data_IF_556808933655
#
_entry.id   IF_556808933655
#
_cell.length_a   1.000
_cell.length_b   1.000
_cell.length_c   1.000
_cell.angle_alpha   90.00
_cell.angle_beta   90.00
_cell.angle_gamma   90.00
#
_symmetry.space_group_name_H-M   'P 1'
#
loop_
_entity.id
_entity.type
_entity.pdbx_description
1 polymer ?
#
# COMPACT_ATOMS: atom_id res chain seq x y z
N UNK A 1 -14.30 -7.01 11.64
CA UNK A 1 -13.54 -5.97 10.85
C UNK A 1 -14.49 -5.62 10.16
N UNK A 2 -14.83 -4.63 10.13
CA UNK A 2 -16.01 -3.68 9.02
C UNK A 2 -14.76 -3.23 8.16
N UNK A 3 -15.15 -3.43 6.85
CA UNK A 3 -14.85 -2.90 5.76
C UNK A 3 -16.21 -1.72 5.02
N UNK A 4 -16.12 -0.66 5.54
CA UNK A 4 -17.35 0.57 5.07
C UNK A 4 -16.26 1.46 4.73
N UNK A 5 -15.74 1.08 3.16
CA UNK A 5 -15.79 2.20 2.25
C UNK A 5 -16.08 1.62 0.91
N UNK A 6 -16.87 0.71 -0.07
CA UNK A 6 -16.89 -0.03 -0.88
C UNK A 6 -16.70 0.68 -2.44
N UNK A 7 -17.09 1.95 -1.71
CA UNK A 7 -16.97 2.97 -3.44
C UNK A 7 -15.61 3.49 -3.68
N UNK A 8 -14.69 3.27 -2.50
CA UNK A 8 -13.08 3.17 -2.55
C UNK A 8 -11.76 2.65 -3.12
N UNK A 9 -12.84 1.15 -3.43
CA UNK A 9 -12.59 -0.72 -3.02
C UNK A 9 -11.02 -0.56 -3.61
N UNK A 10 -10.81 0.48 -4.98
CA UNK A 10 -9.14 -0.28 -5.49
C UNK A 10 -8.25 0.20 -5.10
N UNK A 11 -8.22 1.10 -4.19
CA UNK A 11 -6.70 1.49 -3.56
C UNK A 11 -6.92 1.86 -2.06
N UNK A 12 -6.75 0.14 -1.29
CA UNK A 12 -6.15 0.18 0.25
C UNK A 12 -4.98 0.82 0.36
N UNK A 13 -4.84 1.65 1.32
CA UNK A 13 -3.51 2.41 1.99
C UNK A 13 -3.42 1.88 3.08
N UNK A 14 -2.23 0.78 3.44
CA UNK A 14 -2.36 0.37 4.98
C UNK A 14 -0.57 0.98 5.48
N UNK A 15 -0.89 1.23 6.43
CA UNK A 15 0.69 2.36 7.17
C UNK A 15 1.38 1.01 8.13
N UNK A 16 2.29 0.77 8.19
CA UNK A 16 3.16 0.30 9.05
C UNK A 16 4.84 0.61 9.21
N UNK A 17 4.70 0.32 10.64
CA UNK A 17 6.36 0.83 11.13
C UNK A 17 7.48 -0.14 11.29
N UNK A 18 7.10 -1.45 10.70
CA UNK A 18 8.01 -2.65 10.27
C UNK A 18 7.72 -3.58 9.42
N UNK A 19 8.93 -3.93 8.84
CA UNK A 19 8.61 -5.05 7.65
C UNK A 19 8.08 -5.92 8.06
N UNK A 20 8.05 -6.91 9.49
CA UNK A 20 7.22 -7.40 9.38
C UNK A 20 5.85 -7.33 9.24
N UNK A 21 5.33 -6.77 10.18
CA UNK A 21 4.14 -6.18 9.85
C UNK A 21 3.35 -6.00 8.18
N UNK A 22 4.10 -5.13 7.54
CA UNK A 22 3.50 -4.86 5.88
C UNK A 22 3.73 -5.86 5.56
N UNK A 23 4.52 -6.86 5.75
CA UNK A 23 4.10 -8.77 5.42
C UNK A 23 3.05 -9.04 6.15
N UNK A 24 2.61 -9.07 7.13
CA UNK A 24 1.42 -9.43 7.85
C UNK A 24 0.29 -9.11 7.30
N UNK A 25 0.46 -7.46 7.07
CA UNK A 25 -0.81 -7.03 6.85
C UNK A 25 -1.14 -7.20 5.03
N UNK A 26 -0.02 -7.49 4.26
CA UNK A 26 -0.17 -8.35 2.71
C UNK A 26 -0.77 -9.38 2.77
N UNK A 27 -0.03 -10.46 3.70
CA UNK A 27 -0.89 -11.23 3.30
C UNK A 27 -1.84 -11.52 4.08
N UNK A 28 -2.50 -10.49 4.98
CA UNK A 28 -3.90 -10.42 5.91
C UNK A 28 -4.62 -10.27 4.34
N UNK A 29 -4.70 -8.99 3.71
CA UNK A 29 -5.08 -8.78 2.23
C UNK A 29 -5.34 -9.44 1.33
N UNK A 30 -4.37 -10.18 1.27
CA UNK A 30 -4.24 -11.54 0.05
C UNK A 30 -5.39 -12.65 0.87
N UNK A 31 -5.39 -12.78 2.03
CA UNK A 31 -6.40 -14.07 2.25
C UNK A 31 -7.42 -13.74 2.41
N UNK A 32 -7.80 -12.08 2.90
CA UNK A 32 -9.15 -11.80 2.79
C UNK A 32 -9.86 -11.51 1.37
N UNK A 33 -8.80 -10.66 0.86
CA UNK A 33 -9.75 -10.68 -0.42
C UNK A 33 -9.80 -12.11 -1.43
N UNK A 34 -8.88 -12.85 -1.37
CA UNK A 34 -9.44 -14.50 -1.93
C UNK A 34 -10.29 -14.88 -1.15
N UNK A 35 -11.07 -14.30 0.10
CA UNK A 35 -11.84 -15.21 0.87
C UNK A 35 -13.38 -14.49 0.26
N UNK A 36 -13.24 -13.69 -0.19
CA UNK A 36 -14.63 -12.72 -0.85
C UNK A 36 -14.57 -12.34 -2.27
N UNK A 37 -14.06 -13.50 -2.91
CA UNK A 37 -13.70 -13.31 -4.20
C UNK A 37 -13.35 -12.20 -5.05
N UNK A 38 -11.96 -11.61 -4.04
CA UNK A 38 -11.48 -10.11 -4.97
C UNK A 38 -10.05 -10.90 -5.08
N UNK A 39 -9.53 -10.37 -6.85
CA UNK A 39 -8.64 -10.51 -7.29
C UNK A 39 -7.28 -9.30 -6.74
N UNK A 40 -6.22 -9.66 -6.07
CA UNK A 40 -5.93 -8.06 -5.52
C UNK A 40 -5.00 -8.50 -7.10
N UNK A 41 -4.65 -7.24 -8.03
CA UNK A 41 -3.79 -7.10 -9.07
C UNK A 41 -2.48 -6.64 -8.28
N UNK A 42 -1.78 -7.82 -8.42
CA UNK A 42 -0.23 -7.87 -7.91
C UNK A 42 0.61 -6.29 -8.64
N UNK A 43 0.78 -6.63 -9.92
CA UNK A 43 1.19 -5.21 -10.77
C UNK A 43 0.89 -3.87 -10.51
N UNK A 44 -0.23 -3.48 -9.73
CA UNK A 44 -0.75 -2.49 -9.27
C UNK A 44 -0.10 -2.16 -7.65
N UNK A 45 -0.27 -3.50 -7.16
CA UNK A 45 0.35 -3.20 -5.36
C UNK A 45 1.82 -2.58 -5.23
N UNK A 46 1.82 -1.81 -4.76
CA UNK A 46 2.63 -0.43 -4.51
C UNK A 46 3.56 -0.81 -3.01
N UNK A 47 4.33 -0.60 -3.02
CA UNK A 47 4.94 -0.13 -1.44
C UNK A 47 5.72 1.43 -1.74
N UNK A 48 5.68 2.72 -0.53
CA UNK A 48 5.98 3.34 -0.43
C UNK A 48 6.55 3.53 0.76
N UNK A 49 7.97 4.17 0.79
CA UNK A 49 8.77 3.66 1.94
C UNK A 49 9.50 5.22 2.31
N UNK A 50 8.58 5.56 3.83
CA UNK A 50 9.16 6.85 4.42
C UNK A 50 9.98 5.89 5.87
N UNK A 51 11.49 6.95 5.60
CA UNK A 51 12.04 7.08 6.59
C UNK A 51 12.77 5.62 7.15
N UNK A 52 12.97 4.71 6.50
CA UNK A 52 13.55 3.12 6.65
C UNK A 52 14.36 2.98 5.19
N UNK A 53 14.98 2.10 5.18
CA UNK A 53 15.60 1.51 4.06
C UNK A 53 15.35 -0.35 4.69
N UNK A 54 14.70 -1.05 3.92
CA UNK A 54 14.17 -2.10 4.19
C UNK A 54 15.18 -3.13 3.18
N UNK A 55 15.73 -3.98 3.76
CA UNK A 55 16.76 -4.82 2.82
C UNK A 55 16.19 -6.17 2.34
N UNK A 56 14.90 -6.41 2.60
CA UNK A 56 13.84 -7.57 2.09
C UNK A 56 12.47 -7.35 1.35
N UNK A 57 12.74 -7.47 -0.31
CA UNK A 57 11.57 -7.16 -0.57
C UNK A 57 10.13 -7.84 0.26
N UNK A 58 8.89 -6.88 0.03
CA UNK A 58 7.49 -7.29 0.73
C UNK A 58 7.00 -8.22 -0.72
N UNK A 59 6.86 -9.64 -0.86
CA UNK A 59 6.37 -10.21 -1.59
C UNK A 59 5.11 -11.06 -1.08
N UNK A 60 4.32 -10.99 -2.69
CA UNK A 60 2.91 -11.97 -2.37
C UNK A 60 3.17 -12.48 -3.41
N UNK A 61 2.29 -14.11 -3.22
CA UNK A 61 2.96 -15.02 -4.07
C UNK A 61 4.25 -15.21 -5.19
N UNK A 62 5.46 -14.90 -3.97
CA UNK A 62 6.96 -14.94 -5.19
C UNK A 62 7.47 -13.94 -5.43
N UNK A 63 6.45 -12.86 -6.03
CA UNK A 63 6.36 -12.02 -6.35
C UNK A 63 6.61 -10.32 -5.92
N UNK A 64 7.76 -9.92 -5.96
CA UNK A 64 7.72 -8.37 -5.29
C UNK A 64 7.04 -7.34 -5.64
N UNK A 65 6.49 -6.88 -4.71
CA UNK A 65 5.92 -5.45 -4.68
C UNK A 65 6.99 -4.20 -5.30
N UNK A 66 6.45 -3.77 -6.14
CA UNK A 66 7.16 -2.26 -6.59
C UNK A 66 7.36 -1.47 -5.34
N UNK A 67 8.89 -0.98 -5.60
CA UNK A 67 8.96 0.09 -4.22
C UNK A 67 8.69 1.78 -4.95
N UNK A 68 7.97 2.77 -4.70
CA UNK A 68 7.61 3.51 -5.14
C UNK A 68 8.24 5.03 -4.65
N UNK A 69 8.74 5.61 -4.94
CA UNK A 69 8.84 7.29 -4.60
C UNK A 69 7.67 8.11 -3.67
N UNK A 70 6.66 7.98 -4.46
CA UNK A 70 5.70 8.54 -4.61
C UNK A 70 4.28 7.79 -4.77
N UNK A 71 3.61 8.33 -3.71
CA UNK A 71 1.98 7.25 -3.56
C UNK A 71 1.11 8.37 -4.03
N UNK A 72 -0.13 8.17 -4.56
CA UNK A 72 -1.26 8.96 -5.17
C UNK A 72 -2.50 8.39 -4.36
N UNK A 73 -2.88 8.68 -3.30
CA UNK A 73 -3.90 8.64 -1.89
C UNK A 73 -5.06 9.70 -2.14
N UNK A 74 -6.28 9.54 -2.26
CA UNK A 74 -7.35 10.32 -2.14
C UNK A 74 -6.77 11.65 -3.09
N UNK A 75 -6.20 11.64 -4.27
CA UNK A 75 -5.68 13.06 -4.86
C UNK A 75 -4.34 13.95 -4.18
N UNK A 76 -4.16 13.11 -2.96
CA UNK A 76 -2.88 13.86 -2.27
C UNK A 76 -1.85 12.95 -3.03
N UNK A 77 -0.16 13.61 -3.14
CA UNK A 77 0.52 12.52 -3.44
C UNK A 77 1.73 13.26 -2.16
N UNK A 78 1.95 11.43 -1.61
CA UNK A 78 2.68 11.19 -0.46
C UNK A 78 4.11 11.14 -1.12
N UNK A 79 5.17 11.62 -0.79
CA UNK A 79 6.53 11.22 -1.18
C UNK A 79 7.35 10.12 0.02
N UNK A 80 7.86 10.01 -0.40
CA UNK A 80 9.00 8.81 0.34
C UNK A 80 9.42 10.23 1.84
N UNK A 81 9.17 11.33 1.80
CA UNK A 81 9.59 12.01 2.70
C UNK A 81 8.67 12.60 3.70
N UNK A 82 7.27 11.93 3.19
CA UNK A 82 6.01 12.40 4.16
C UNK A 82 5.77 13.59 3.76
N UNK A 83 5.90 14.28 2.97
CA UNK A 83 5.83 15.61 2.38
C UNK A 83 4.19 15.51 1.29
N UNK A 84 3.09 16.06 1.70
CA UNK A 84 1.98 16.48 0.92
C UNK A 84 2.53 17.22 -0.13
N UNK A 85 2.57 16.74 -1.60
CA UNK A 85 3.46 18.09 -2.56
C UNK A 85 1.28 18.94 -2.32
N UNK A 86 1.75 20.15 -1.12
CA UNK A 86 0.25 20.50 -0.72
C UNK A 86 0.69 21.92 -0.84
N UNK A 87 1.09 22.55 -1.91
CA UNK A 87 1.13 24.07 -2.53
C UNK A 87 0.31 23.99 -3.87
N UNK A 88 -0.97 23.95 -3.35
CA UNK A 88 -2.36 24.70 -4.34
C UNK A 88 -2.13 25.60 -4.24
N UNK A 89 -1.23 26.16 -5.00
CA UNK A 89 -1.02 27.66 -5.32
C UNK A 89 -2.70 27.80 -5.48
N UNK A 90 -3.57 28.99 -4.94
CA UNK A 90 -4.50 29.39 -5.41
C UNK A 90 -4.25 30.23 -7.23
#
# INVERSE_FOLDING_TARGET
MQLDDLDFADNRALLSHTQRQMQEKMTSVVATSAAVGLNIHKGKSKILRYNTAFNNLITTDREDLEDVKTFAYLGSIIDDNGESDADVKA
#
